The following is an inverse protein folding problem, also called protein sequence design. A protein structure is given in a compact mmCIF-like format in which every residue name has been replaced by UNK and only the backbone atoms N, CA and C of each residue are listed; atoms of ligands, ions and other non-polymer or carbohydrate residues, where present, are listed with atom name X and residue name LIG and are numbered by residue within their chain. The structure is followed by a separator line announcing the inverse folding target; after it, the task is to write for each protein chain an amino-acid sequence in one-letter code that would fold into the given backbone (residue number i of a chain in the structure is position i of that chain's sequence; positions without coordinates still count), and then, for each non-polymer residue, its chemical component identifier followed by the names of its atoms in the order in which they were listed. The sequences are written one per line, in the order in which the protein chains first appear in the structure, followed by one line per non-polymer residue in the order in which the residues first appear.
data_IF_275790119171
#
_entry.id   IF_275790119171
#
_cell.length_a   1.000
_cell.length_b   1.000
_cell.length_c   1.000
_cell.angle_alpha   90.00
_cell.angle_beta   90.00
_cell.angle_gamma   90.00
#
_symmetry.space_group_name_H-M   'P 1'
#
loop_
_entity.id
_entity.type
_entity.pdbx_description
1 polymer ?
#
# COMPACT_ATOMS: atom_id res chain seq x y z
N UNK A 1 -57.32 -0.96 15.99
CA UNK A 1 -56.55 -1.03 16.66
C UNK A 1 -56.30 -2.45 17.22
N UNK A 2 -55.11 -2.89 17.47
CA UNK A 2 -53.92 -3.12 17.46
C UNK A 2 -53.19 -4.43 17.12
N UNK A 3 -52.57 -4.11 16.23
CA UNK A 3 -50.86 -4.42 16.31
C UNK A 3 -50.66 -5.51 17.22
N UNK A 4 -49.90 -6.94 17.13
CA UNK A 4 -48.75 -7.18 17.19
C UNK A 4 -48.55 -8.18 16.65
N UNK A 5 -47.42 -7.91 15.86
CA UNK A 5 -46.41 -8.99 14.97
C UNK A 5 -45.56 -9.16 15.74
N UNK A 6 -45.02 -10.85 16.28
CA UNK A 6 -43.88 -11.10 16.71
C UNK A 6 -42.60 -10.63 16.01
N UNK A 7 -41.90 -9.81 16.51
CA UNK A 7 -40.68 -9.51 16.13
C UNK A 7 -40.00 -10.67 16.10
N UNK A 8 -39.32 -10.56 14.64
CA UNK A 8 -38.37 -11.37 14.43
C UNK A 8 -36.91 -10.94 15.29
N UNK A 9 -36.82 -11.87 16.31
CA UNK A 9 -35.52 -12.07 17.61
C UNK A 9 -34.43 -11.89 16.42
N UNK A 10 -33.30 -10.75 16.30
CA UNK A 10 -32.45 -10.59 15.43
C UNK A 10 -31.03 -11.50 16.32
N UNK A 11 -30.43 -12.72 15.86
CA UNK A 11 -29.51 -13.07 16.40
C UNK A 11 -28.44 -12.65 16.74
N UNK A 12 -27.73 -12.37 17.84
CA UNK A 12 -26.37 -12.20 18.41
C UNK A 12 -25.75 -11.88 17.44
N UNK A 13 -25.19 -10.57 16.95
CA UNK A 13 -24.35 -10.49 15.96
C UNK A 13 -23.24 -10.71 15.66
N UNK A 14 -22.71 -12.05 15.18
CA UNK A 14 -21.60 -12.77 14.77
C UNK A 14 -20.33 -11.68 15.00
N UNK A 15 -19.36 -11.96 15.75
CA UNK A 15 -18.17 -11.10 16.29
C UNK A 15 -18.01 -10.55 14.55
N UNK A 16 -17.97 -9.31 14.33
CA UNK A 16 -17.18 -8.96 12.66
C UNK A 16 -15.71 -9.94 12.83
N UNK A 17 -15.83 -9.86 11.80
CA UNK A 17 -14.19 -10.28 10.92
C UNK A 17 -13.53 -9.30 11.30
N UNK A 18 -12.06 -9.64 12.25
CA UNK A 18 -11.22 -9.03 12.84
C UNK A 18 -10.25 -8.28 11.67
N UNK A 19 -10.16 -7.15 11.59
CA UNK A 19 -9.40 -5.81 10.42
C UNK A 19 -8.74 -6.87 9.83
N UNK A 20 -9.25 -6.86 8.54
CA UNK A 20 -7.67 -8.32 7.70
C UNK A 20 -6.68 -7.44 8.04
N UNK A 21 -5.70 -8.33 8.24
CA UNK A 21 -4.14 -7.63 8.11
C UNK A 21 -4.32 -6.49 6.45
N UNK A 22 -3.83 -5.40 6.83
CA UNK A 22 -3.54 -4.73 5.98
C UNK A 22 -2.62 -4.95 4.78
N UNK A 23 -3.27 -4.66 3.85
CA UNK A 23 -2.21 -5.43 2.45
C UNK A 23 -0.44 -4.58 2.74
N UNK A 24 0.81 -5.42 3.33
CA UNK A 24 1.60 -4.97 3.52
C UNK A 24 2.00 -4.35 2.43
N UNK A 25 3.00 -2.93 2.62
CA UNK A 25 2.60 -2.10 1.59
C UNK A 25 4.47 -2.68 1.06
N UNK A 26 4.53 -2.92 -0.51
CA UNK A 26 6.10 -3.67 -0.87
C UNK A 26 7.46 -2.32 -0.25
N UNK A 27 7.98 -3.00 0.84
CA UNK A 27 9.20 -2.08 1.55
C UNK A 27 10.46 -1.80 0.79
N UNK A 28 10.84 -2.73 -0.57
CA UNK A 28 11.50 -2.48 -1.21
C UNK A 28 10.91 -2.84 -2.89
N UNK A 29 11.45 -2.17 -3.78
CA UNK A 29 11.40 -2.78 -5.16
C UNK A 29 12.88 -3.27 -6.27
N UNK A 30 13.07 -4.21 -6.72
CA UNK A 30 14.03 -4.09 -7.69
C UNK A 30 13.96 -3.33 -8.84
N UNK A 31 14.76 -2.48 -9.47
CA UNK A 31 14.97 -1.60 -10.79
C UNK A 31 14.75 -2.42 -12.00
N UNK A 32 14.00 -2.32 -12.94
CA UNK A 32 14.70 -2.75 -13.91
C UNK A 32 15.01 -2.51 -14.84
N UNK A 33 15.05 -2.91 -16.34
CA UNK A 33 16.01 -1.86 -16.78
C UNK A 33 15.15 -1.61 -18.03
N UNK A 34 15.07 -0.06 -18.04
CA UNK A 34 14.24 0.73 -18.25
C UNK A 34 13.11 1.68 -17.19
N UNK A 35 13.01 1.59 -16.25
CA UNK A 35 12.36 1.95 -15.14
C UNK A 35 13.47 3.28 -14.99
N UNK A 36 12.08 4.34 -14.70
CA UNK A 36 12.69 5.44 -13.89
C UNK A 36 12.51 5.90 -12.68
N UNK A 37 13.01 6.45 -12.11
CA UNK A 37 12.93 6.85 -10.23
C UNK A 37 11.64 7.37 -10.70
N UNK A 38 11.51 8.51 -11.07
CA UNK A 38 9.93 9.01 -11.59
C UNK A 38 8.72 7.88 -12.01
N UNK A 39 8.81 7.44 -12.47
CA UNK A 39 7.86 6.06 -12.73
C UNK A 39 7.91 4.86 -11.11
N UNK A 40 8.82 4.82 -11.36
CA UNK A 40 8.73 4.00 -9.61
C UNK A 40 7.81 4.92 -8.35
N UNK A 41 8.31 5.79 -8.41
CA UNK A 41 7.44 6.65 -7.17
C UNK A 41 6.28 7.03 -7.85
N UNK A 42 5.79 7.29 -9.10
CA UNK A 42 4.46 7.54 -9.44
C UNK A 42 3.27 6.14 -8.68
N UNK A 43 4.49 5.23 -9.16
CA UNK A 43 3.79 3.54 -9.07
C UNK A 43 3.36 3.23 -7.36
N UNK A 44 3.96 3.85 -6.64
CA UNK A 44 4.26 3.79 -5.17
C UNK A 44 3.16 4.60 -4.50
N UNK A 45 3.28 5.58 -5.11
CA UNK A 45 2.26 7.02 -4.39
C UNK A 45 3.08 7.73 -3.65
N UNK A 46 4.41 7.46 -4.28
CA UNK A 46 5.62 8.53 -3.28
C UNK A 46 6.44 9.45 -4.35
N UNK A 47 7.30 10.05 -3.42
CA UNK A 47 8.57 11.50 -4.74
C UNK A 47 9.45 10.75 -4.74
N UNK A 48 10.25 11.63 -5.69
CA UNK A 48 11.43 10.96 -6.11
C UNK A 48 12.47 11.56 -5.01
N UNK A 49 12.31 12.87 -4.85
CA UNK A 49 12.99 13.21 -3.15
C UNK A 49 12.91 12.12 -2.41
N UNK A 50 12.01 12.16 -1.89
CA UNK A 50 11.90 11.00 -0.77
C UNK A 50 12.50 9.37 -0.79
N UNK A 51 12.37 8.79 -2.34
CA UNK A 51 12.97 7.56 -2.54
C UNK A 51 14.61 8.04 -2.44
N UNK A 52 15.39 9.51 -3.51
CA UNK A 52 16.36 9.71 -3.15
C UNK A 52 17.26 9.85 -1.77
N UNK A 53 16.35 9.99 -1.04
CA UNK A 53 16.71 10.36 0.64
C UNK A 53 16.70 9.15 1.44
N UNK A 54 15.76 8.34 0.86
CA UNK A 54 15.87 6.86 1.27
C UNK A 54 16.75 6.04 1.12
N UNK A 55 17.55 6.51 -0.17
CA UNK A 55 18.41 5.32 -0.66
C UNK A 55 19.56 5.77 -1.11
N UNK A 56 19.82 6.71 -0.42
CA UNK A 56 20.98 7.94 -0.56
C UNK A 56 21.83 7.81 -2.18
N UNK A 57 20.75 8.08 -2.98
CA UNK A 57 21.02 8.60 -4.60
C UNK A 57 21.12 10.11 -4.90
N UNK A 58 21.92 10.45 -5.21
CA UNK A 58 22.65 11.38 -5.45
C UNK A 58 22.20 11.77 -6.96
N UNK A 59 21.70 11.13 -7.89
CA UNK A 59 20.92 11.66 -8.96
C UNK A 59 20.06 10.81 -9.30
N UNK A 60 18.38 11.53 -9.25
CA UNK A 60 17.61 10.68 -9.37
C UNK A 60 16.88 9.90 -11.01
N UNK A 61 17.79 10.64 -11.58
CA UNK A 61 17.47 10.50 -13.29
C UNK A 61 18.43 9.49 -13.74
N UNK A 62 19.61 9.11 -12.61
CA UNK A 62 20.70 8.14 -12.83
C UNK A 62 19.86 6.73 -11.84
N UNK A 63 19.76 5.77 -12.57
CA UNK A 63 19.65 4.92 -11.60
C UNK A 63 19.59 3.54 -12.34
N UNK A 64 20.54 2.66 -11.53
CA UNK A 64 21.03 1.05 -12.08
C UNK A 64 20.08 0.22 -11.53
N UNK A 65 19.82 -0.28 -13.19
CA UNK A 65 18.74 -1.66 -13.12
C UNK A 65 19.76 -2.45 -12.03
N UNK A 66 18.60 -3.32 -11.77
CA UNK A 66 18.98 -4.65 -10.79
C UNK A 66 19.11 -4.31 -9.32
N UNK A 67 19.10 -3.26 -8.75
CA UNK A 67 19.54 -2.27 -7.43
C UNK A 67 17.91 -2.87 -6.61
N UNK A 68 18.23 -2.64 -5.67
CA UNK A 68 17.00 -2.75 -4.48
C UNK A 68 16.48 -1.41 -4.13
N UNK A 69 15.49 -0.75 -4.55
CA UNK A 69 15.43 0.77 -4.11
C UNK A 69 14.24 0.32 -2.89
N UNK A 70 14.80 0.91 -1.78
CA UNK A 70 13.83 0.79 -0.52
C UNK A 70 12.51 1.64 -0.84
N UNK A 71 11.53 1.64 -0.29
CA UNK A 71 10.04 2.28 -0.91
C UNK A 71 10.05 2.71 0.87
N UNK A 72 9.29 3.87 0.65
CA UNK A 72 8.25 4.39 2.03
C UNK A 72 7.33 3.48 2.58
#
# INVERSE_FOLDING_TARGET
AASTAPAPTSPPAAPAPAPAPAPARPTTYKIKSGDTLTAIAKKFNTTVTKLAQLNNIADPNFIIAGRTLKLP
#
